data_IF_762018258781
#
_entry.id   IF_762018258781
#
_cell.length_a   1.000
_cell.length_b   1.000
_cell.length_c   1.000
_cell.angle_alpha   90.00
_cell.angle_beta   90.00
_cell.angle_gamma   90.00
#
_symmetry.space_group_name_H-M   'P 1'
#
loop_
_entity.id
_entity.type
_entity.pdbx_description
1 polymer ?
#
# COMPACT_ATOMS: atom_id res chain seq x y z
N UNK A 1 13.39 -0.26 27.65
CA UNK A 1 12.75 -0.58 26.58
C UNK A 1 12.15 -1.63 26.25
N UNK A 2 10.82 -1.89 25.88
CA UNK A 2 10.47 -3.20 25.75
C UNK A 2 10.11 -3.25 24.17
N UNK A 3 11.33 -3.94 23.68
CA UNK A 3 11.70 -4.75 22.40
C UNK A 3 10.20 -4.91 21.92
N UNK A 4 9.32 -4.49 21.02
CA UNK A 4 8.25 -4.62 20.30
C UNK A 4 8.61 -6.22 19.43
N UNK A 5 8.06 -7.14 20.05
CA UNK A 5 8.28 -8.36 18.75
C UNK A 5 7.68 -7.76 17.43
N UNK A 6 8.63 -8.25 16.65
CA UNK A 6 8.38 -7.69 15.16
C UNK A 6 7.59 -9.51 14.92
N UNK A 7 6.55 -9.54 14.55
CA UNK A 7 5.70 -10.64 13.98
C UNK A 7 6.28 -10.43 12.66
N UNK A 8 6.18 -10.97 12.21
CA UNK A 8 6.50 -11.37 10.27
C UNK A 8 4.82 -11.58 10.02
N UNK A 9 4.23 -11.09 9.54
CA UNK A 9 2.62 -11.30 8.92
C UNK A 9 3.32 -11.69 7.26
N UNK A 10 3.40 -12.98 6.77
CA UNK A 10 3.66 -13.84 5.56
C UNK A 10 2.52 -13.84 5.08
N UNK A 11 1.66 -13.21 3.72
CA UNK A 11 0.85 -13.75 2.85
C UNK A 11 1.07 -14.11 1.35
N UNK A 12 1.17 -14.86 0.88
CA UNK A 12 0.98 -15.48 -0.30
C UNK A 12 0.46 -15.21 -1.63
N UNK A 13 1.55 -14.50 -2.35
CA UNK A 13 1.04 -13.77 -3.20
C UNK A 13 1.68 -14.27 -4.94
N UNK A 14 1.20 -14.79 -6.04
CA UNK A 14 1.46 -14.84 -7.14
C UNK A 14 2.97 -14.31 -7.72
N UNK A 15 4.48 -14.61 -8.02
CA UNK A 15 5.09 -14.52 -7.85
C UNK A 15 5.20 -12.89 -9.04
N UNK A 16 4.34 -13.02 -10.32
CA UNK A 16 4.21 -11.65 -11.29
C UNK A 16 3.63 -10.98 -10.72
N UNK A 17 2.50 -11.02 -10.02
CA UNK A 17 1.94 -10.19 -8.61
C UNK A 17 3.17 -9.01 -8.18
N UNK A 18 3.61 -10.01 -7.03
CA UNK A 18 4.72 -9.94 -6.52
C UNK A 18 5.64 -8.38 -7.07
N UNK A 19 6.25 -9.26 -8.23
CA UNK A 19 6.70 -8.43 -8.85
C UNK A 19 6.54 -7.06 -10.03
N UNK A 20 5.36 -7.10 -10.34
CA UNK A 20 4.88 -5.89 -10.65
C UNK A 20 4.61 -4.80 -9.83
N UNK A 21 4.01 -5.48 -8.06
CA UNK A 21 4.06 -4.52 -7.44
C UNK A 21 5.52 -3.59 -6.47
N UNK A 22 6.32 -4.75 -6.32
CA UNK A 22 7.79 -4.59 -6.14
C UNK A 22 8.50 -3.90 -6.65
N UNK A 23 8.37 -3.46 -8.04
CA UNK A 23 8.66 -3.03 -9.24
C UNK A 23 8.24 -1.26 -9.01
N UNK A 24 6.38 -1.12 -9.05
CA UNK A 24 6.09 0.02 -8.89
C UNK A 24 6.85 0.55 -7.64
N UNK A 25 6.80 0.20 -6.55
CA UNK A 25 6.95 0.40 -4.95
C UNK A 25 8.47 1.07 -5.28
N UNK A 26 9.49 -0.09 -6.05
CA UNK A 26 10.63 0.72 -5.85
C UNK A 26 10.98 2.09 -6.46
N UNK A 27 9.87 2.41 -7.81
CA UNK A 27 10.33 3.34 -8.87
C UNK A 27 9.58 4.35 -7.91
N UNK A 28 9.25 4.44 -6.61
CA UNK A 28 8.58 5.46 -5.73
C UNK A 28 9.48 5.73 -4.47
N UNK A 29 10.47 4.92 -4.49
CA UNK A 29 11.63 5.29 -3.37
C UNK A 29 11.33 4.13 -2.15
N UNK A 30 10.25 3.66 -2.16
CA UNK A 30 9.71 2.78 -0.87
C UNK A 30 9.87 1.38 -1.27
N UNK A 31 9.35 0.55 -0.67
CA UNK A 31 9.10 -0.84 -0.73
C UNK A 31 7.82 -1.11 0.09
N UNK A 32 7.39 -2.24 -0.38
CA UNK A 32 6.10 -3.27 -0.60
C UNK A 32 5.22 -2.86 1.23
N UNK A 33 6.34 -3.34 2.02
CA UNK A 33 6.30 -3.64 3.33
C UNK A 33 5.76 -1.94 4.61
N UNK A 34 6.38 -1.49 3.90
CA UNK A 34 6.32 0.17 4.21
C UNK A 34 5.05 0.64 3.60
N UNK A 35 4.47 0.23 2.69
CA UNK A 35 3.32 0.89 1.68
C UNK A 35 2.28 -0.05 2.26
N UNK A 36 2.32 -1.11 2.68
CA UNK A 36 1.17 -1.94 3.34
C UNK A 36 1.15 -1.76 4.50
N UNK A 37 2.10 -1.22 5.23
CA UNK A 37 2.34 -1.03 6.97
C UNK A 37 1.73 0.56 6.88
N UNK A 38 1.81 1.70 6.34
CA UNK A 38 1.38 2.97 6.04
C UNK A 38 -0.57 2.14 5.63
N UNK A 39 -0.46 1.96 5.03
CA UNK A 39 -2.09 1.75 4.91
C UNK A 39 -2.83 0.73 6.13
N UNK A 40 -2.15 -0.28 6.54
CA UNK A 40 -2.93 -1.05 7.67
C UNK A 40 -2.89 0.03 8.78
N UNK A 41 -2.08 1.31 9.30
CA UNK A 41 -2.14 1.92 10.64
C UNK A 41 -3.04 3.10 9.64
N UNK A 42 -3.44 3.40 8.93
CA UNK A 42 -4.06 4.38 8.21
C UNK A 42 -5.68 3.62 8.47
N UNK A 43 -6.13 2.10 8.31
CA UNK A 43 -7.57 2.06 8.81
C UNK A 43 -7.67 1.67 9.51
N UNK A 44 -6.80 1.58 10.54
CA UNK A 44 -7.34 1.07 11.82
C UNK A 44 -7.02 2.83 13.04
N UNK A 45 -6.53 3.86 12.47
CA UNK A 45 -6.77 5.32 12.32
C UNK A 45 -8.26 5.17 12.22
N UNK A 46 -8.84 5.13 10.96
CA UNK A 46 -10.00 5.21 10.64
C UNK A 46 -11.28 4.34 11.30
N UNK A 47 -10.63 3.49 11.47
CA UNK A 47 -11.78 2.53 12.57
C UNK A 47 -11.30 3.07 14.04
N UNK A 48 -10.31 3.41 14.99
CA UNK A 48 -10.72 4.06 15.96
C UNK A 48 -11.57 6.17 15.93
N UNK A 49 -11.40 6.19 14.88
CA UNK A 49 -11.98 7.94 14.49
C UNK A 49 -13.49 7.37 14.54
N UNK A 50 -14.11 6.13 14.28
CA UNK A 50 -15.85 5.84 14.38
C UNK A 50 -16.25 6.11 12.77
N UNK A 51 -15.37 6.11 11.65
CA UNK A 51 -15.82 6.21 10.24
C UNK A 51 -16.03 5.04 10.16
N UNK A 52 -17.31 4.93 9.41
CA UNK A 52 -18.79 3.56 9.06
C UNK A 52 -18.06 2.65 8.24
N UNK A 53 -16.68 2.97 6.92
CA UNK A 53 -16.52 2.37 6.18
C UNK A 53 -14.84 2.82 5.61
N UNK A 54 -14.30 2.41 7.20
CA UNK A 54 -12.96 2.60 6.58
C UNK A 54 -12.27 1.53 5.72
N UNK A 55 -11.32 1.93 4.48
CA UNK A 55 -10.72 1.46 3.47
C UNK A 55 -8.99 1.26 3.39
N UNK A 56 -8.46 0.35 3.17
CA UNK A 56 -7.25 0.01 2.64
C UNK A 56 -6.83 1.02 1.62
N UNK A 57 -6.40 2.33 1.54
CA UNK A 57 -6.08 3.06 0.76
C UNK A 57 -4.54 2.66 0.39
N UNK A 58 -4.28 2.82 -0.77
CA UNK A 58 -2.86 2.21 -1.63
C UNK A 58 -2.80 3.98 -2.59
N UNK A 59 -2.39 4.56 -1.63
CA UNK A 59 -1.57 5.91 -2.66
C UNK A 59 -0.64 5.10 -3.64
N UNK A 60 -1.34 5.42 -4.51
CA UNK A 60 -0.09 4.90 -6.01
C UNK A 60 -0.13 6.26 -6.53
N UNK A 61 1.48 7.03 -6.86
CA UNK A 61 1.46 7.73 -7.79
C UNK A 61 1.94 6.82 -9.14
N UNK A 62 0.43 7.14 -10.07
CA UNK A 62 0.86 7.05 -11.18
C UNK A 62 0.00 7.99 -12.42
N UNK A 63 0.32 8.21 -13.66
CA UNK A 63 -0.57 8.71 -14.05
C UNK A 63 -1.93 8.59 -14.33
N UNK A 64 -3.10 9.92 -13.54
CA UNK A 64 -4.55 9.80 -12.89
C UNK A 64 -5.16 8.81 -13.95
N UNK A 65 -5.87 7.74 -13.49
CA UNK A 65 -6.53 7.16 -14.11
C UNK A 65 -7.91 7.66 -14.50
N UNK A 66 -7.64 8.53 -16.03
CA UNK A 66 -8.25 9.94 -16.08
C UNK A 66 -7.57 10.91 -17.44
N UNK A 67 -6.77 11.28 -17.19
CA UNK A 67 -6.32 11.60 -18.03
C UNK A 67 -5.75 10.77 -19.74
N UNK A 68 -6.83 11.24 -20.35
CA UNK A 68 -7.00 10.96 -21.80
C UNK A 68 -5.98 11.36 -22.56
N UNK A 69 -4.84 11.03 -22.91
CA UNK A 69 -4.02 11.19 -24.04
C UNK A 69 -4.34 11.61 -25.00
N UNK A 70 -4.37 12.96 -25.12
CA UNK A 70 -4.73 13.61 -26.65
C UNK A 70 -4.27 12.14 -27.92
N UNK A 71 -4.86 11.95 -28.72
CA UNK A 71 -4.60 11.01 -29.58
C UNK A 71 -4.08 12.08 -30.46
N UNK A 72 -2.97 12.55 -31.42
CA UNK A 72 -2.39 13.36 -32.43
C UNK A 72 -1.94 12.77 -33.37
#
# INVERSE_FOLDING_TARGET
MTAHAQTIMATKVDDRIKRRFDAAMRARGTNTSAVLRKAIMQYLSELDAGIEHPQFKLELDGPEAGEKTPSH
#
